data_IF_056813909470
#
_entry.id   IF_056813909470
#
_cell.length_a   1.000
_cell.length_b   1.000
_cell.length_c   1.000
_cell.angle_alpha   90.00
_cell.angle_beta   90.00
_cell.angle_gamma   90.00
#
_symmetry.space_group_name_H-M   'P 1'
#
loop_
_entity.id
_entity.type
_entity.pdbx_description
1 polymer ?
#
# COMPACT_ATOMS: atom_id res chain seq x y z
N UNK A 1 -3.73 -7.17 -17.66
CA UNK A 1 -3.95 -8.20 -16.62
C UNK A 1 -2.83 -7.36 -15.52
N UNK A 2 -1.50 -7.35 -15.96
CA UNK A 2 -0.26 -6.81 -14.69
C UNK A 2 -0.93 -5.73 -13.93
N UNK A 3 -1.32 -4.42 -14.74
CA UNK A 3 -1.98 -3.09 -13.75
C UNK A 3 -2.92 -3.89 -12.81
N UNK A 4 -3.79 -4.34 -13.16
CA UNK A 4 -4.73 -4.58 -12.79
C UNK A 4 -4.06 -5.67 -11.24
N UNK A 5 -3.89 -6.93 -11.40
CA UNK A 5 -2.97 -7.31 -10.32
C UNK A 5 -1.87 -6.19 -9.48
N UNK A 6 -1.67 -5.22 -10.33
CA UNK A 6 -0.99 -4.14 -9.19
C UNK A 6 -1.69 -3.21 -8.49
N UNK A 7 -2.30 -2.98 -8.91
CA UNK A 7 -3.88 -2.43 -8.39
C UNK A 7 -4.50 -3.15 -7.36
N UNK A 8 -4.82 -4.20 -7.06
CA UNK A 8 -5.02 -4.89 -5.91
C UNK A 8 -3.87 -5.04 -5.23
N UNK A 9 -2.83 -5.15 -5.52
CA UNK A 9 -1.77 -5.36 -4.64
C UNK A 9 -1.25 -3.63 -3.76
N UNK A 10 -2.22 -2.94 -4.57
CA UNK A 10 -1.35 -1.58 -3.80
C UNK A 10 -2.64 -1.55 -3.17
N UNK A 11 -3.60 -1.58 -3.20
CA UNK A 11 -4.93 -1.20 -2.31
C UNK A 11 -4.76 -2.64 -0.72
N UNK A 12 -4.13 -3.55 -1.35
CA UNK A 12 -4.17 -4.00 -0.04
C UNK A 12 -3.01 -3.60 0.35
N UNK A 13 -1.93 -3.04 0.46
CA UNK A 13 -0.91 -2.57 1.45
C UNK A 13 -1.77 -1.02 2.06
N UNK A 14 -2.27 -0.02 0.70
CA UNK A 14 -2.83 0.79 1.48
C UNK A 14 -3.44 0.74 2.85
N UNK A 15 -4.60 -0.36 2.47
CA UNK A 15 -5.71 -0.59 3.34
C UNK A 15 -4.95 -1.40 4.81
N UNK A 16 -3.85 -2.10 4.49
CA UNK A 16 -3.51 -2.59 5.90
C UNK A 16 -2.37 -1.73 6.77
N UNK A 17 -1.59 -0.70 5.91
CA UNK A 17 -1.22 0.43 6.61
C UNK A 17 -2.55 1.50 7.20
N UNK A 18 -3.28 1.60 6.44
CA UNK A 18 -3.98 2.35 7.11
C UNK A 18 -4.94 1.82 8.27
N UNK A 19 -5.17 0.76 8.11
CA UNK A 19 -5.80 -0.48 10.01
C UNK A 19 -4.91 -0.33 10.44
N UNK A 20 -3.84 -0.76 10.19
CA UNK A 20 -2.46 -0.28 11.40
C UNK A 20 -2.26 0.93 11.63
N UNK A 21 -2.14 1.59 11.46
CA UNK A 21 -2.07 3.31 11.51
C UNK A 21 -3.51 3.38 12.87
N UNK A 22 -4.60 3.11 12.09
CA UNK A 22 -6.27 4.03 13.22
C UNK A 22 -6.23 2.53 14.44
N UNK A 23 -5.59 1.16 14.57
CA UNK A 23 -5.38 1.03 15.30
C UNK A 23 -4.23 0.57 16.55
N UNK A 24 -2.90 1.53 16.02
CA UNK A 24 -2.29 1.96 16.89
C UNK A 24 -2.73 3.42 17.75
N UNK A 25 -3.12 4.55 16.96
CA UNK A 25 -3.97 5.50 17.40
C UNK A 25 -5.00 4.93 18.38
N UNK A 26 -5.65 3.90 18.17
CA UNK A 26 -6.63 3.64 19.17
C UNK A 26 -5.95 2.62 20.11
N UNK A 27 -4.79 2.50 20.47
CA UNK A 27 -4.10 1.99 21.94
C UNK A 27 -3.82 0.40 21.56
N UNK A 28 -3.61 0.13 20.36
CA UNK A 28 -3.43 -1.42 20.03
C UNK A 28 -2.06 -1.83 19.83
N UNK A 29 -1.30 -2.72 20.38
CA UNK A 29 -0.19 -3.46 19.91
C UNK A 29 -0.14 -3.96 18.70
N UNK A 30 0.93 -3.11 18.48
CA UNK A 30 1.29 -3.32 16.80
C UNK A 30 1.48 -5.18 16.01
N UNK A 31 2.39 -5.76 16.67
CA UNK A 31 2.92 -7.11 16.84
C UNK A 31 1.36 -8.07 16.58
N UNK A 32 0.62 -7.29 18.07
CA UNK A 32 -0.36 -8.52 17.77
C UNK A 32 -1.73 -8.04 17.02
N UNK A 33 -1.34 -6.72 16.55
CA UNK A 33 -2.07 -6.49 15.35
C UNK A 33 -1.70 -7.23 14.09
N UNK A 34 -0.45 -7.41 13.90
CA UNK A 34 0.22 -7.98 12.41
C UNK A 34 -0.16 -9.42 12.46
N UNK A 35 0.00 -10.14 13.74
CA UNK A 35 -0.55 -11.17 13.23
C UNK A 35 -2.21 -11.84 13.39
N UNK A 36 -2.67 -10.59 13.98
CA UNK A 36 -4.15 -10.77 14.23
C UNK A 36 -4.77 -10.74 12.54
N UNK A 37 -4.39 -9.71 11.93
CA UNK A 37 -4.36 -9.45 10.69
C UNK A 37 -3.79 -10.40 9.67
N UNK A 38 -2.43 -10.91 9.81
CA UNK A 38 -2.12 -11.55 9.24
C UNK A 38 -2.74 -13.33 8.59
N UNK A 39 -3.38 -13.13 10.01
CA UNK A 39 -4.49 -14.79 10.42
C UNK A 39 -5.84 -14.60 9.61
N UNK A 40 -6.27 -13.35 9.24
CA UNK A 40 -7.45 -12.86 8.76
C UNK A 40 -7.24 -12.58 7.03
N UNK A 41 -6.33 -12.17 6.83
CA UNK A 41 -5.84 -12.20 5.39
C UNK A 41 -4.52 -13.21 4.69
N UNK A 42 -5.42 -14.48 5.01
CA UNK A 42 -4.26 -15.45 4.49
C UNK A 42 -4.64 -15.67 2.81
N UNK A 43 -3.16 -16.23 2.23
CA UNK A 43 -3.12 -16.24 0.77
C UNK A 43 -1.87 -15.74 0.25
N UNK A 44 -1.87 -16.11 -1.31
CA UNK A 44 -0.69 -15.52 -1.94
C UNK A 44 -0.56 -14.28 -2.13
N UNK A 45 -1.27 -13.67 -1.57
CA UNK A 45 -1.09 -11.93 -2.12
C UNK A 45 -1.52 -10.99 -0.31
N UNK A 46 -1.35 -12.13 0.84
CA UNK A 46 -1.01 -10.82 2.14
C UNK A 46 -0.12 -9.90 2.26
N UNK A 47 -0.58 -8.77 2.02
CA UNK A 47 0.77 -7.72 2.57
C UNK A 47 1.36 -7.89 3.33
N UNK A 48 0.30 -8.17 4.81
CA UNK A 48 1.81 -8.06 5.83
C UNK A 48 2.26 -8.96 6.05
N UNK A 49 2.22 -10.22 5.75
CA UNK A 49 3.20 -11.25 5.41
C UNK A 49 4.66 -10.95 4.44
N UNK A 50 3.82 -10.55 3.10
CA UNK A 50 4.84 -10.81 2.33
C UNK A 50 5.87 -8.98 1.96
N UNK A 51 5.18 -8.32 2.72
CA UNK A 51 5.69 -6.89 2.10
C UNK A 51 6.13 -6.02 3.84
N UNK A 52 4.48 -6.13 4.46
CA UNK A 52 5.37 -5.34 5.99
C UNK A 52 5.52 -5.84 6.93
N UNK A 53 6.02 -7.22 7.26
CA UNK A 53 6.59 -7.37 8.27
C UNK A 53 8.41 -7.77 7.81
N UNK A 54 8.66 -8.04 6.31
CA UNK A 54 9.86 -8.42 6.49
C UNK A 54 10.45 -6.96 5.86
N UNK A 55 10.12 -5.81 5.70
CA UNK A 55 10.58 -4.72 5.20
C UNK A 55 10.06 -3.32 5.80
N UNK A 56 9.33 -3.23 7.20
CA UNK A 56 8.68 -2.25 7.47
C UNK A 56 9.00 -2.59 8.85
N UNK A 57 8.47 -3.54 9.26
CA UNK A 57 8.75 -3.60 11.01
C UNK A 57 10.37 -3.73 11.70
N UNK A 58 11.23 -4.36 10.76
CA UNK A 58 12.67 -4.05 10.56
C UNK A 58 12.74 -2.72 10.25
N UNK A 59 12.33 -2.01 9.96
CA UNK A 59 12.67 -0.23 9.09
C UNK A 59 13.18 -0.76 7.88
N UNK A 60 13.65 -1.86 7.50
CA UNK A 60 14.54 -1.91 6.00
C UNK A 60 14.12 -0.94 4.79
N UNK A 61 12.65 -0.77 4.81
CA UNK A 61 11.75 -0.01 3.62
C UNK A 61 12.37 -0.43 2.16
N UNK A 62 12.63 -1.70 2.24
CA UNK A 62 13.11 -2.45 0.45
C UNK A 62 12.62 -3.57 0.10
N UNK A 63 11.88 -3.47 -0.88
CA UNK A 63 10.93 -4.80 -1.38
C UNK A 63 11.59 -5.28 -2.62
N UNK A 64 12.42 -4.26 -3.29
CA UNK A 64 13.14 -4.59 -4.75
C UNK A 64 12.35 -3.52 -5.53
N UNK A 65 11.49 -3.13 -5.42
CA UNK A 65 10.21 -2.79 -6.49
C UNK A 65 10.47 -1.00 -6.54
N UNK A 66 10.88 -0.40 -7.71
CA UNK A 66 10.37 1.53 -7.46
C UNK A 66 8.66 1.58 -7.47
N UNK A 67 8.76 2.55 -6.31
CA UNK A 67 7.43 3.34 -6.14
C UNK A 67 6.80 3.52 -7.05
N UNK A 68 7.85 4.36 -7.90
CA UNK A 68 7.56 5.04 -9.41
C UNK A 68 6.32 4.20 -10.66
N UNK A 69 6.96 2.56 -10.36
CA UNK A 69 6.73 1.97 -10.83
C UNK A 69 4.84 1.29 -10.94
N UNK A 70 4.64 1.09 -9.24
CA UNK A 70 3.69 1.15 -8.58
C UNK A 70 2.63 1.78 -8.59
N UNK A 71 3.02 3.13 -8.95
CA UNK A 71 1.92 4.56 -9.17
C UNK A 71 1.85 4.54 -10.26
N UNK A 72 2.73 4.11 -11.05
CA UNK A 72 2.03 4.43 -12.81
C UNK A 72 0.88 3.55 -12.99
N UNK A 73 1.16 1.86 -12.71
CA UNK A 73 -0.18 1.58 -12.73
C UNK A 73 -1.17 1.95 -12.33
N UNK A 74 -0.97 2.15 -11.22
CA UNK A 74 -2.87 2.58 -10.41
C UNK A 74 -3.07 3.48 -11.34
N UNK A 75 -2.33 4.94 -11.80
CA UNK A 75 -2.86 5.72 -12.46
C UNK A 75 -3.88 5.21 -13.52
N UNK A 76 -2.71 4.43 -14.32
CA UNK A 76 -3.51 3.58 -15.65
C UNK A 76 -4.88 3.06 -15.24
N UNK A 77 -5.14 2.43 -14.03
CA UNK A 77 -6.23 1.70 -13.69
C UNK A 77 -7.32 2.79 -13.37
N UNK A 78 -7.19 4.34 -12.46
CA UNK A 78 -8.04 5.54 -12.94
C UNK A 78 -8.52 5.54 -14.06
N UNK A 79 -7.39 6.06 -14.96
CA UNK A 79 -7.52 6.70 -16.47
C UNK A 79 -8.22 5.87 -16.70
N UNK A 80 -8.47 4.19 -16.87
CA UNK A 80 -8.96 3.36 -17.69
C UNK A 80 -10.87 3.32 -17.12
N UNK A 81 -10.29 3.80 -15.90
CA UNK A 81 -12.14 3.87 -15.69
C UNK A 81 -12.74 5.15 -15.89
N UNK A 82 -12.08 6.16 -15.74
CA UNK A 82 -12.37 7.03 -16.38
C UNK A 82 -13.06 7.25 -18.18
N UNK A 83 -12.15 6.63 -19.28
CA UNK A 83 -12.02 5.67 -20.42
C UNK A 83 -14.19 4.99 -20.57
N UNK A 84 -13.69 4.44 -19.95
CA UNK A 84 -14.71 3.58 -19.62
C UNK A 84 -15.97 3.59 -19.30
N UNK A 85 -16.30 4.81 -18.29
CA UNK A 85 -17.37 5.66 -17.89
C UNK A 85 -17.61 4.37 -16.44
N UNK A 86 -16.49 3.74 -16.01
CA UNK A 86 -16.91 2.69 -15.03
C UNK A 86 -16.86 3.37 -13.16
N UNK A 87 -18.17 2.55 -12.95
CA UNK A 87 -18.07 2.71 -11.25
C UNK A 87 -16.66 2.57 -10.43
N UNK A 88 -15.53 2.86 -10.50
CA UNK A 88 -14.16 2.43 -9.84
C UNK A 88 -13.85 3.37 -8.79
N UNK A 89 -14.70 4.11 -7.97
CA UNK A 89 -13.85 4.99 -6.98
C UNK A 89 -12.80 4.82 -6.10
N UNK A 90 -12.53 3.61 -6.00
CA UNK A 90 -11.00 3.37 -5.31
C UNK A 90 -9.91 3.36 -6.38
N UNK A 91 -10.15 2.96 -7.17
CA UNK A 91 -9.27 3.66 -8.65
C UNK A 91 -8.26 4.52 -8.09
N UNK A 92 -9.24 6.24 -8.59
CA UNK A 92 -9.48 7.28 -8.19
C UNK A 92 -8.53 7.37 -7.11
N UNK A 93 -8.60 6.92 -5.46
CA UNK A 93 -7.99 7.01 -4.66
C UNK A 93 -6.61 6.45 -4.25
N UNK A 94 -6.84 5.28 -4.76
CA UNK A 94 -5.64 4.77 -4.66
C UNK A 94 -4.61 5.52 -5.55
N UNK A 95 -4.81 5.75 -6.95
CA UNK A 95 -3.50 6.76 -7.47
C UNK A 95 -3.43 7.97 -6.85
N UNK A 96 -4.31 8.55 -6.14
CA UNK A 96 -3.83 9.81 -5.35
C UNK A 96 -3.07 9.67 -4.63
N UNK A 97 -3.18 8.62 -3.75
CA UNK A 97 -2.29 8.24 -2.14
C UNK A 97 -0.88 7.63 -2.86
N UNK A 98 -0.71 6.96 -4.30
CA UNK A 98 0.28 6.18 -4.66
C UNK A 98 1.02 7.42 -5.36
N UNK A 99 0.52 8.79 -5.71
CA UNK A 99 1.48 9.80 -6.13
C UNK A 99 1.69 10.97 -5.34
N UNK A 100 0.93 10.53 -4.05
CA UNK A 100 1.19 11.53 -3.26
C UNK A 100 2.68 10.74 -2.28
N UNK A 101 2.93 9.50 -2.42
CA UNK A 101 3.80 8.88 -1.85
C UNK A 101 5.32 9.18 -2.69
N UNK A 102 4.61 9.20 -4.14
CA UNK A 102 5.97 9.21 -4.98
C UNK A 102 6.25 10.84 -5.08
N UNK A 103 5.61 11.53 -4.45
CA UNK A 103 5.87 13.19 -4.30
C UNK A 103 6.88 13.29 -3.44
N UNK A 104 6.30 12.57 -2.41
CA UNK A 104 7.09 13.08 -1.14
C UNK A 104 8.26 12.30 -0.94
N UNK A 105 8.69 11.07 -1.04
CA UNK A 105 9.08 10.42 -0.48
C UNK A 105 10.50 9.98 -2.16
N UNK A 106 9.98 10.70 -3.07
CA UNK A 106 10.64 10.24 -4.41
C UNK A 106 10.26 8.76 -5.28
N UNK A 107 10.54 9.43 -6.33
CA UNK A 107 9.62 8.52 -7.29
C UNK A 107 10.54 7.11 -7.57
N UNK A 108 12.00 7.29 -6.98
CA UNK A 108 12.64 5.97 -7.51
C UNK A 108 13.14 5.48 -6.29
N UNK A 109 12.74 5.61 -5.01
CA UNK A 109 12.35 4.65 -4.04
C UNK A 109 11.71 3.56 -3.58
N UNK A 110 11.53 2.89 -3.09
CA UNK A 110 11.19 1.23 -3.18
C UNK A 110 9.78 1.33 -2.83
N UNK A 111 8.93 1.02 -3.34
CA UNK A 111 7.48 0.75 -3.18
C UNK A 111 6.81 0.83 -1.55
N UNK A 112 7.50 0.58 -1.18
CA UNK A 112 7.06 0.53 0.84
C UNK A 112 7.59 1.22 1.61
N UNK A 113 7.97 2.23 0.75
CA UNK A 113 8.09 3.81 1.26
C UNK A 113 6.84 4.47 1.60
N UNK A 114 5.67 3.94 0.62
CA UNK A 114 4.28 4.46 0.93
C UNK A 114 3.93 4.22 2.41
N UNK A 115 4.38 3.86 3.13
CA UNK A 115 4.49 3.47 4.52
C UNK A 115 4.31 4.46 5.00
N UNK A 116 5.18 5.32 4.80
CA UNK A 116 5.54 6.80 5.79
C UNK A 116 4.11 7.41 5.39
N UNK A 117 3.41 7.22 4.78
CA UNK A 117 2.40 8.36 4.80
C UNK A 117 1.71 8.24 6.21
N UNK A 118 1.52 7.14 6.61
CA UNK A 118 1.32 6.46 7.84
C UNK A 118 1.83 6.49 9.10
N UNK A 119 3.02 6.39 8.88
CA UNK A 119 3.79 6.26 9.70
C UNK A 119 4.78 7.67 10.66
N UNK A 120 4.54 8.66 10.37
CA UNK A 120 4.82 9.91 10.99
C UNK A 120 4.97 9.93 12.38
N UNK A 121 5.96 10.75 12.52
CA UNK A 121 6.85 10.72 13.82
C UNK A 121 5.85 10.93 14.98
N UNK A 122 5.71 10.08 16.25
CA UNK A 122 5.11 10.65 17.47
C UNK A 122 6.24 10.73 17.73
#
# INVERSE_FOLDING_TARGET
MKVLNNFINANALITAFEALSLGKRFGLDTETMLQSMTAAVTGRNNPIEKKIKPHVADSSFTTGMVLAFLAKDVRIVAEMADTLESFAPIAKQCSALWAEAAERFGATSDQIEVARLWLKDT
#
